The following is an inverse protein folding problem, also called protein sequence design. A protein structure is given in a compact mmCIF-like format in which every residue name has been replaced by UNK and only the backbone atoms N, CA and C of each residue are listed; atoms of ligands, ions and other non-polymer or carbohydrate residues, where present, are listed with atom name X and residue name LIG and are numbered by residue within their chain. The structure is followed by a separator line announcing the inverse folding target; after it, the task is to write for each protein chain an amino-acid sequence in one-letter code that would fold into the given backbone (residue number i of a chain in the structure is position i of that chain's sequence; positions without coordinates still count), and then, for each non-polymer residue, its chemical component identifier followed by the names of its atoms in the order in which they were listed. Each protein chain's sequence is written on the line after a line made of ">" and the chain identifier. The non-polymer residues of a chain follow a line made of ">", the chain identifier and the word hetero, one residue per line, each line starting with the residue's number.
data_IF_648741175101
#
_entry.id   IF_648741175101
#
_cell.length_a   1.000
_cell.length_b   1.000
_cell.length_c   1.000
_cell.angle_alpha   90.00
_cell.angle_beta   90.00
_cell.angle_gamma   90.00
#
_symmetry.space_group_name_H-M   'P 1'
#
loop_
_entity.id
_entity.type
_entity.pdbx_description
1 polymer ?
#
# COMPACT_ATOMS: atom_id res chain seq x y z
N UNK A 1 -19.72 -2.78 -19.20
CA UNK A 1 -18.96 -3.65 -20.10
C UNK A 1 -17.33 -3.56 -19.30
N UNK A 2 -17.26 -4.78 -18.66
CA UNK A 2 -16.07 -4.75 -18.13
C UNK A 2 -15.08 -5.22 -18.68
N UNK A 3 -13.70 -4.97 -18.46
CA UNK A 3 -12.25 -4.84 -19.45
C UNK A 3 -12.76 -6.45 -20.00
N UNK A 4 -12.98 -6.68 -21.01
CA UNK A 4 -12.78 -7.31 -22.15
C UNK A 4 -11.66 -7.05 -22.66
N UNK A 5 -10.26 -7.25 -22.83
CA UNK A 5 -9.32 -6.50 -24.13
C UNK A 5 -7.84 -7.73 -23.20
N UNK A 6 -8.14 -8.80 -23.71
CA UNK A 6 -6.61 -9.57 -24.25
C UNK A 6 -5.32 -9.66 -23.57
N UNK A 7 -5.15 -9.98 -22.85
CA UNK A 7 -3.94 -10.94 -22.58
C UNK A 7 -4.34 -12.30 -21.91
N UNK A 8 -4.35 -13.23 -23.21
CA UNK A 8 -4.94 -14.29 -23.02
C UNK A 8 -4.31 -15.27 -21.89
N UNK A 9 -4.63 -15.20 -20.59
CA UNK A 9 -4.45 -16.67 -19.38
C UNK A 9 -4.75 -16.30 -18.17
N UNK A 10 -5.70 -15.53 -17.39
CA UNK A 10 -5.73 -15.03 -16.16
C UNK A 10 -7.13 -14.64 -15.86
N UNK A 11 -7.42 -15.95 -14.76
CA UNK A 11 -9.00 -15.47 -14.34
C UNK A 11 -8.89 -15.13 -12.87
N UNK A 12 -9.70 -13.78 -12.91
CA UNK A 12 -10.09 -13.09 -11.12
C UNK A 12 -10.86 -13.74 -10.59
N UNK A 13 -11.51 -13.94 -9.54
CA UNK A 13 -12.62 -14.58 -8.91
C UNK A 13 -13.03 -13.90 -7.76
N UNK A 14 -14.48 -13.51 -7.93
CA UNK A 14 -14.88 -12.34 -6.77
C UNK A 14 -14.74 -13.30 -5.10
N UNK A 15 -14.97 -12.53 -3.96
CA UNK A 15 -14.04 -13.22 -3.04
C UNK A 15 -15.69 -13.38 -1.93
N UNK A 16 -16.79 -13.22 -2.27
CA UNK A 16 -18.06 -14.35 -1.69
C UNK A 16 -18.79 -15.72 -2.52
N UNK A 17 -17.84 -16.75 -2.11
CA UNK A 17 -18.12 -17.73 -2.83
C UNK A 17 -19.55 -18.35 -2.64
N UNK A 18 -20.24 -17.35 -3.05
CA UNK A 18 -21.56 -17.90 -3.48
C UNK A 18 -21.79 -17.99 -5.29
N UNK A 19 -20.63 -18.49 -5.51
CA UNK A 19 -20.04 -18.80 -6.97
C UNK A 19 -21.09 -19.22 -8.08
N UNK A 20 -22.08 -18.75 -8.39
CA UNK A 20 -23.13 -19.32 -9.32
C UNK A 20 -23.07 -20.27 -10.16
N UNK A 21 -23.61 -21.03 -10.35
CA UNK A 21 -23.01 -22.49 -11.36
C UNK A 21 -23.43 -22.15 -12.64
N UNK A 22 -23.12 -20.96 -12.90
CA UNK A 22 -22.97 -20.71 -14.44
C UNK A 22 -21.50 -21.15 -14.86
N UNK A 23 -21.23 -22.67 -15.72
CA UNK A 23 -19.99 -23.08 -15.80
C UNK A 23 -19.30 -22.00 -16.91
N UNK A 24 -19.61 -20.35 -17.13
CA UNK A 24 -18.51 -19.36 -17.89
C UNK A 24 -16.99 -19.38 -17.47
N UNK A 25 -16.54 -19.18 -16.06
CA UNK A 25 -15.34 -19.75 -15.86
C UNK A 25 -14.52 -20.97 -15.70
N UNK A 26 -15.31 -21.43 -16.31
CA UNK A 26 -14.78 -23.02 -16.22
C UNK A 26 -13.71 -23.32 -17.70
N UNK A 27 -14.22 -23.04 -19.01
CA UNK A 27 -13.87 -23.03 -19.45
C UNK A 27 -12.12 -21.64 -19.69
N UNK A 28 -12.20 -20.82 -19.10
CA UNK A 28 -10.58 -20.03 -18.91
C UNK A 28 -10.43 -20.09 -17.97
N UNK A 29 -10.79 -21.06 -16.98
CA UNK A 29 -9.79 -22.02 -16.10
C UNK A 29 -8.80 -22.90 -16.57
N UNK A 30 -9.45 -24.22 -17.66
CA UNK A 30 -8.61 -24.89 -17.86
C UNK A 30 -7.05 -24.83 -18.83
N UNK A 31 -7.15 -23.49 -19.23
CA UNK A 31 -5.95 -23.05 -19.83
C UNK A 31 -4.88 -22.07 -19.18
N UNK A 32 -5.73 -21.65 -18.15
CA UNK A 32 -4.68 -20.87 -16.76
C UNK A 32 -3.61 -21.49 -16.33
N UNK A 33 -2.59 -20.66 -16.70
CA UNK A 33 -1.26 -21.16 -15.78
C UNK A 33 -1.56 -20.83 -14.10
N UNK A 34 -1.97 -19.95 -13.96
CA UNK A 34 -2.02 -19.41 -12.89
C UNK A 34 -3.32 -18.61 -12.41
N UNK A 35 -3.93 -18.58 -10.62
CA UNK A 35 -5.36 -18.32 -10.66
C UNK A 35 -4.98 -17.69 -9.50
N UNK A 36 -5.08 -16.41 -9.72
CA UNK A 36 -4.88 -14.91 -8.57
C UNK A 36 -6.54 -14.88 -7.79
N UNK A 37 -6.02 -15.27 -6.33
CA UNK A 37 -7.18 -15.14 -5.34
C UNK A 37 -7.42 -14.40 -4.08
N UNK A 38 -7.94 -13.08 -4.34
CA UNK A 38 -7.79 -12.43 -3.23
C UNK A 38 -8.44 -12.90 -2.08
N UNK A 39 -8.37 -13.08 -0.89
CA UNK A 39 -8.75 -13.84 0.23
C UNK A 39 -8.98 -13.01 1.47
N UNK A 40 -10.15 -13.06 1.54
CA UNK A 40 -10.10 -12.44 3.18
C UNK A 40 -10.32 -13.11 4.25
N UNK A 41 -9.83 -12.65 5.08
CA UNK A 41 -9.93 -13.47 6.46
C UNK A 41 -10.63 -12.60 7.91
N UNK A 42 -11.97 -13.13 7.60
CA UNK A 42 -12.75 -12.30 7.90
C UNK A 42 -12.80 -11.92 9.70
N UNK A 43 -11.98 -13.33 10.58
CA UNK A 43 -11.70 -12.84 11.82
C UNK A 43 -11.00 -11.95 11.77
N UNK A 44 -9.92 -11.55 11.64
CA UNK A 44 -8.63 -10.37 11.39
C UNK A 44 -8.94 -9.36 10.51
N UNK A 45 -9.83 -9.65 9.49
CA UNK A 45 -10.14 -7.83 9.23
C UNK A 45 -9.43 -7.70 8.15
N UNK A 46 -8.24 -9.21 6.92
CA UNK A 46 -7.01 -8.60 6.63
C UNK A 46 -7.46 -9.67 5.34
N UNK A 47 -6.57 -8.90 4.42
CA UNK A 47 -7.00 -9.64 2.85
C UNK A 47 -5.15 -9.95 2.71
N UNK A 48 -5.34 -11.02 2.06
CA UNK A 48 -3.76 -11.61 1.39
C UNK A 48 -4.28 -12.12 0.12
N UNK A 49 -3.13 -12.61 -0.83
CA UNK A 49 -3.16 -13.05 -2.11
C UNK A 49 -2.55 -14.08 -1.74
N UNK A 50 -3.40 -15.30 -2.89
CA UNK A 50 -3.34 -15.93 -3.26
C UNK A 50 -2.98 -16.21 -4.81
N UNK A 51 -1.64 -17.08 -5.05
CA UNK A 51 -1.53 -17.20 -6.60
C UNK A 51 -1.73 -18.74 -6.48
N UNK A 52 -2.82 -20.12 -7.60
CA UNK A 52 -2.88 -20.93 -7.56
C UNK A 52 -1.89 -20.88 -8.55
N UNK A 53 -1.18 -21.84 -9.15
CA UNK A 53 -0.23 -22.76 -9.83
C UNK A 53 -0.71 -24.49 -10.53
N UNK A 54 -1.76 -24.18 -11.31
CA UNK A 54 -2.86 -25.30 -11.65
C UNK A 54 -1.74 -26.59 -12.14
N UNK A 55 -0.36 -26.08 -12.89
CA UNK A 55 0.14 -26.96 -13.22
C UNK A 55 1.20 -27.62 -12.04
N UNK A 56 1.30 -26.70 -11.38
CA UNK A 56 2.61 -27.41 -10.01
C UNK A 56 1.24 -27.74 -8.85
N UNK A 57 0.11 -28.04 -8.64
CA UNK A 57 -0.40 -28.07 -7.40
C UNK A 57 0.24 -27.54 -6.60
N UNK A 58 0.48 -26.05 -6.96
CA UNK A 58 1.17 -25.41 -5.55
C UNK A 58 0.19 -24.10 -5.28
N UNK A 59 0.23 -23.34 -4.27
CA UNK A 59 -0.63 -22.26 -3.67
C UNK A 59 0.51 -21.08 -3.08
N UNK A 60 0.73 -20.39 -3.67
CA UNK A 60 1.71 -19.23 -3.29
C UNK A 60 0.70 -18.17 -2.64
N UNK A 61 1.19 -17.94 -1.39
CA UNK A 61 0.60 -16.95 -0.10
C UNK A 61 1.38 -15.76 -0.09
N UNK A 62 0.81 -14.81 -0.46
CA UNK A 62 1.66 -12.96 -0.19
C UNK A 62 0.80 -12.34 0.81
N UNK A 63 1.19 -12.41 2.15
CA UNK A 63 0.92 -11.55 3.34
C UNK A 63 1.79 -10.87 3.89
N UNK A 64 1.22 -9.38 3.84
CA UNK A 64 1.96 -8.30 3.77
C UNK A 64 1.90 -7.86 5.13
N UNK A 65 1.49 -8.37 6.34
CA UNK A 65 1.81 -8.50 7.54
C UNK A 65 2.79 -9.22 8.06
N UNK A 66 2.61 -10.81 7.72
CA UNK A 66 3.14 -12.13 8.58
C UNK A 66 4.65 -11.94 7.71
N UNK A 67 6.21 -11.85 8.19
CA UNK A 67 7.23 -12.36 8.27
C UNK A 67 7.69 -13.68 9.02
N UNK A 68 6.47 -13.89 10.27
CA UNK A 68 7.26 -14.58 11.05
C UNK A 68 5.67 -15.47 11.43
N UNK A 69 5.49 -17.01 11.88
CA UNK A 69 4.50 -17.58 12.22
C UNK A 69 3.61 -16.86 12.98
N UNK A 70 2.77 -16.21 12.12
CA UNK A 70 1.03 -15.45 12.70
C UNK A 70 0.31 -16.62 13.22
N UNK A 71 -0.67 -16.24 13.99
CA UNK A 71 -1.38 -17.06 14.09
C UNK A 71 -2.76 -17.52 13.04
N UNK A 72 -2.75 -16.83 12.83
CA UNK A 72 -3.94 -16.43 11.02
C UNK A 72 -3.22 -17.48 10.21
N UNK A 73 -2.12 -17.90 10.01
CA UNK A 73 -1.19 -19.01 9.21
C UNK A 73 -1.98 -19.92 9.07
N UNK A 74 -2.48 -20.62 9.97
CA UNK A 74 -3.22 -21.80 9.93
C UNK A 74 -4.70 -21.68 9.31
N UNK A 75 -5.22 -20.95 9.57
CA UNK A 75 -6.36 -20.44 8.81
C UNK A 75 -6.88 -19.72 7.25
N UNK A 76 -5.21 -19.20 6.90
CA UNK A 76 -4.96 -19.33 5.44
C UNK A 76 -4.52 -20.71 4.91
N UNK A 77 -4.06 -21.41 5.37
CA UNK A 77 -3.53 -22.79 4.48
C UNK A 77 -5.00 -23.56 5.10
N UNK A 78 -5.49 -23.38 5.66
CA UNK A 78 -7.49 -24.70 6.07
C UNK A 78 -8.46 -23.45 4.97
N UNK A 79 -7.94 -22.37 4.80
CA UNK A 79 -9.22 -21.65 3.51
C UNK A 79 -8.24 -21.98 2.10
N UNK A 80 -7.51 -21.90 1.99
CA UNK A 80 -6.52 -22.41 1.07
C UNK A 80 -6.85 -23.53 0.49
N UNK A 81 -6.46 -24.43 1.23
CA UNK A 81 -6.72 -26.09 1.01
C UNK A 81 -8.39 -26.10 0.82
N UNK A 82 -8.91 -26.02 2.02
CA UNK A 82 -10.68 -25.66 1.22
C UNK A 82 -10.74 -25.12 -0.25
N UNK A 83 -10.78 -24.04 0.10
CA UNK A 83 -11.14 -23.14 -1.92
C UNK A 83 -10.31 -24.46 -2.82
N UNK A 84 -9.09 -25.20 -2.36
CA UNK A 84 -8.48 -25.43 -3.70
C UNK A 84 -9.60 -27.05 -3.96
N UNK A 85 -10.02 -27.75 -2.80
CA UNK A 85 -10.41 -28.84 -2.66
C UNK A 85 -12.10 -28.88 -3.12
N UNK A 86 -12.53 -27.85 -2.92
CA UNK A 86 -13.82 -27.57 -3.06
C UNK A 86 -14.36 -27.03 -4.54
N UNK A 87 -13.59 -26.24 -5.19
CA UNK A 87 -13.48 -25.22 -6.33
C UNK A 87 -12.77 -25.89 -7.58
N UNK A 88 -11.23 -25.92 -6.76
CA UNK A 88 -10.31 -25.95 -8.14
C UNK A 88 -9.86 -27.19 -8.35
N UNK A 89 -10.09 -28.40 -7.31
CA UNK A 89 -9.69 -29.74 -7.62
C UNK A 89 -9.51 -30.97 -8.95
N UNK A 90 -10.57 -29.93 -10.05
CA UNK A 90 -10.47 -30.70 -11.00
C UNK A 90 -10.10 -30.30 -11.81
N UNK A 91 -8.95 -29.05 -11.49
CA UNK A 91 -8.17 -27.88 -12.65
C UNK A 91 -6.55 -28.41 -12.22
N UNK A 92 -6.59 -29.15 -11.45
CA UNK A 92 -4.67 -29.44 -10.89
C UNK A 92 -5.04 -30.62 -12.22
N UNK A 93 -3.20 -30.68 -12.53
CA UNK A 93 -2.90 -31.51 -13.01
C UNK A 93 -2.78 -33.13 -11.91
N UNK A 94 -2.20 -32.58 -10.68
CA UNK A 94 -2.34 -34.09 -9.70
C UNK A 94 -3.23 -33.89 -8.75
N UNK A 95 -3.77 -35.34 -8.84
CA UNK A 95 -4.46 -35.54 -7.82
C UNK A 95 -4.18 -35.42 -6.26
N UNK A 96 -2.85 -35.19 -6.04
CA UNK A 96 -2.00 -34.69 -4.89
C UNK A 96 -2.51 -33.70 -3.87
N UNK A 97 -3.45 -33.49 -2.85
CA UNK A 97 -3.41 -31.60 -2.43
C UNK A 97 -2.47 -30.66 -3.09
N UNK A 98 -3.05 -29.70 -3.14
CA UNK A 98 -1.85 -28.59 -3.39
C UNK A 98 -0.85 -28.01 -2.24
N UNK A 99 0.55 -27.79 -2.57
CA UNK A 99 0.87 -27.62 -1.70
C UNK A 99 0.82 -26.23 -1.16
N UNK A 100 1.09 -25.71 -0.13
CA UNK A 100 1.00 -24.21 0.20
C UNK A 100 2.23 -23.88 0.74
N UNK A 101 2.48 -22.16 -0.15
CA UNK A 101 4.07 -21.68 0.04
C UNK A 101 3.76 -20.49 0.69
N UNK A 102 4.39 -19.97 1.81
CA UNK A 102 4.48 -18.92 1.54
C UNK A 102 5.23 -17.50 1.06
N UNK A 103 5.46 -16.65 0.23
CA UNK A 103 6.35 -16.43 -0.36
C UNK A 103 6.63 -14.74 0.55
N UNK A 104 8.11 -14.22 0.73
CA UNK A 104 8.46 -13.25 0.84
C UNK A 104 7.58 -11.98 0.24
N UNK A 105 6.74 -11.15 1.07
CA UNK A 105 6.02 -10.24 0.56
C UNK A 105 6.28 -8.59 1.39
N UNK A 106 5.95 -7.80 0.54
CA UNK A 106 6.62 -6.52 0.88
C UNK A 106 5.35 -5.89 2.25
N UNK A 107 5.94 -5.52 3.36
CA UNK A 107 5.21 -5.31 4.17
C UNK A 107 4.43 -4.13 4.77
N UNK A 108 3.29 -4.06 5.00
CA UNK A 108 2.22 -2.62 5.47
C UNK A 108 3.13 -2.34 6.35
N UNK A 109 3.15 -1.24 6.52
CA UNK A 109 3.29 0.18 7.55
C UNK A 109 2.18 0.44 8.28
N UNK A 110 1.06 -0.70 9.05
CA UNK A 110 -0.04 -0.41 9.60
C UNK A 110 -1.02 -0.90 9.59
N UNK A 111 -2.64 -1.19 9.67
CA UNK A 111 -3.41 -2.21 9.87
C UNK A 111 -4.46 -1.98 8.34
N UNK A 112 -4.70 -0.84 7.96
CA UNK A 112 -5.51 -0.55 6.84
C UNK A 112 -5.47 -0.95 4.78
N UNK A 113 -3.83 -1.29 4.95
CA UNK A 113 -3.50 -1.05 3.38
C UNK A 113 -3.31 -2.52 3.16
N UNK A 114 -3.57 -3.65 3.73
CA UNK A 114 -3.59 -4.76 3.15
C UNK A 114 -4.63 -5.15 1.41
N UNK A 115 -5.45 -4.77 1.45
CA UNK A 115 -6.29 -4.43 -0.03
C UNK A 115 -5.66 -4.19 -0.86
N UNK A 116 -4.72 -2.55 -0.87
CA UNK A 116 -4.10 -2.12 -1.46
C UNK A 116 -2.45 -3.31 -1.78
N UNK A 117 -1.88 -3.55 -0.89
CA UNK A 117 -1.23 -4.58 -0.93
C UNK A 117 -1.36 -5.81 -1.74
N UNK A 118 -2.54 -6.53 -1.42
CA UNK A 118 -3.42 -7.74 -2.35
C UNK A 118 -3.60 -7.13 -3.61
N UNK A 119 -3.65 -6.09 -3.91
CA UNK A 119 -4.44 -5.59 -5.70
C UNK A 119 -2.79 -5.24 -6.26
N UNK A 120 -1.56 -4.57 -5.46
CA UNK A 120 -0.40 -4.26 -6.02
C UNK A 120 0.43 -5.91 -6.49
N UNK A 121 0.53 -7.13 -5.74
CA UNK A 121 0.88 -7.80 -5.66
C UNK A 121 -0.04 -8.79 -6.88
N UNK A 122 -1.43 -8.56 -7.08
CA UNK A 122 -1.63 -9.36 -8.11
C UNK A 122 -1.67 -8.77 -9.06
N UNK A 123 -1.07 -6.72 -9.25
CA UNK A 123 -0.92 -6.20 -10.74
C UNK A 123 0.93 -6.68 -11.40
N UNK A 124 0.98 -6.93 -10.22
CA UNK A 124 2.64 -7.35 -10.30
C UNK A 124 2.95 -8.82 -11.06
N UNK A 125 2.51 -9.91 -10.20
CA UNK A 125 2.23 -11.48 -10.63
C UNK A 125 1.55 -11.28 -12.46
N UNK A 126 0.44 -10.47 -12.61
CA UNK A 126 0.09 -10.18 -14.07
C UNK A 126 0.89 -10.16 -14.78
N UNK A 127 1.89 -9.08 -14.83
CA UNK A 127 2.95 -8.89 -15.30
C UNK A 127 4.21 -9.15 -15.40
N UNK A 128 3.75 -10.70 -14.70
CA UNK A 128 5.69 -11.17 -14.14
C UNK A 128 6.80 -10.28 -13.97
N UNK A 129 6.10 -9.26 -12.94
CA UNK A 129 7.51 -8.35 -12.48
C UNK A 129 7.61 -8.97 -10.97
N UNK A 130 8.57 -8.44 -10.73
CA UNK A 130 9.26 -8.58 -9.23
C UNK A 130 8.72 -7.07 -8.72
N UNK A 131 8.07 -7.15 -7.26
CA UNK A 131 7.68 -6.01 -7.01
C UNK A 131 8.99 -5.39 -6.53
N UNK A 132 8.63 -4.09 -6.59
CA UNK A 132 10.34 -3.53 -5.90
C UNK A 132 9.95 -3.13 -3.96
N UNK A 133 11.40 -2.91 -3.78
CA UNK A 133 10.97 -3.09 -2.84
C UNK A 133 10.81 -2.09 -1.60
N UNK A 134 10.76 -0.67 -2.60
CA UNK A 134 10.68 0.53 -2.32
C UNK A 134 9.21 1.17 -3.25
N UNK A 135 8.41 0.92 -2.53
CA UNK A 135 7.24 0.98 -3.58
C UNK A 135 6.07 2.03 -2.35
N UNK A 136 5.95 3.29 -2.71
CA UNK A 136 4.72 4.19 -2.18
C UNK A 136 3.52 3.57 -2.51
N UNK A 137 2.87 3.07 -1.34
CA UNK A 137 1.33 2.81 -1.46
C UNK A 137 0.65 3.53 -1.54
N UNK A 138 0.81 5.24 -0.58
CA UNK A 138 -0.06 6.29 -1.41
C UNK A 138 -0.35 6.33 -2.61
N UNK A 139 0.77 6.29 -3.25
CA UNK A 139 0.34 6.50 -5.01
C UNK A 139 -0.49 5.31 -5.18
N UNK A 140 0.09 4.19 -5.09
CA UNK A 140 -1.33 3.11 -5.50
C UNK A 140 -2.71 3.01 -5.16
N UNK A 141 -2.91 3.29 -4.02
CA UNK A 141 -4.16 3.67 -3.32
C UNK A 141 -4.77 4.84 -4.04
N UNK A 142 -3.55 5.90 -4.26
CA UNK A 142 -4.80 6.75 -4.99
C UNK A 142 -4.93 5.83 -6.48
N UNK A 143 -4.31 5.67 -7.23
CA UNK A 143 -4.27 4.80 -8.47
C UNK A 143 -5.41 3.33 -8.85
N UNK A 144 -5.50 3.04 -7.67
CA UNK A 144 -6.75 2.05 -7.44
C UNK A 144 -7.94 2.69 -6.96
N UNK A 145 -7.98 3.76 -6.73
CA UNK A 145 -9.46 4.74 -6.16
C UNK A 145 -9.40 4.91 -7.81
N UNK A 146 -8.78 5.64 -8.14
CA UNK A 146 -9.33 6.00 -9.88
C UNK A 146 -10.34 5.28 -10.95
N UNK A 147 -9.45 3.78 -10.16
CA UNK A 147 -10.12 2.78 -11.15
C UNK A 147 -11.83 2.16 -10.66
N UNK A 148 -12.18 2.97 -9.56
CA UNK A 148 -13.14 2.18 -8.72
C UNK A 148 -14.14 3.26 -9.52
N UNK A 149 -14.05 4.61 -10.10
CA UNK A 149 -14.62 5.85 -10.73
C UNK A 149 -16.20 5.06 -12.22
N UNK A 150 -16.93 3.91 -11.70
CA UNK A 150 -17.72 3.21 -12.31
C UNK A 150 -18.88 2.24 -11.87
N UNK A 151 -18.68 2.67 -10.16
CA UNK A 151 -20.17 2.21 -10.27
C UNK A 151 -21.31 2.92 -10.48
N UNK A 152 -21.27 3.80 -11.17
CA UNK A 152 -22.90 4.27 -12.15
C UNK A 152 -22.56 4.29 -13.81
N UNK A 153 -23.41 2.99 -14.26
CA UNK A 153 -22.46 2.53 -15.89
C UNK A 153 -23.32 4.35 -16.57
N UNK A 154 -23.79 4.66 -16.28
CA UNK A 154 -24.51 6.11 -17.35
C UNK A 154 -23.48 7.07 -16.80
N UNK A 155 -22.35 7.33 -16.13
CA UNK A 155 -21.75 8.10 -15.30
C UNK A 155 -20.34 8.30 -16.72
N UNK A 156 -19.93 8.20 -17.59
CA UNK A 156 -18.78 7.93 -18.61
C UNK A 156 -18.13 9.12 -19.03
N UNK A 157 -18.99 10.47 -18.98
CA UNK A 157 -18.11 11.96 -18.68
C UNK A 157 -17.48 12.43 -18.05
N UNK A 158 -17.23 11.66 -16.73
CA UNK A 158 -16.64 12.27 -15.93
C UNK A 158 -14.76 11.31 -15.71
N UNK A 159 -14.07 10.80 -16.40
CA UNK A 159 -12.84 9.77 -16.60
C UNK A 159 -12.17 11.15 -16.56
N UNK A 160 -11.33 11.17 -15.15
CA UNK A 160 -9.84 12.29 -15.44
C UNK A 160 -8.79 11.50 -16.50
N UNK A 161 -9.54 10.37 -17.09
CA UNK A 161 -8.77 9.73 -18.25
C UNK A 161 -9.41 9.22 -19.09
N UNK A 162 -10.02 9.97 -20.03
CA UNK A 162 -10.72 9.68 -21.43
C UNK A 162 -9.07 9.33 -22.22
N UNK A 163 -8.88 7.78 -22.10
CA UNK A 163 -7.72 7.35 -23.47
C UNK A 163 -8.29 7.65 -24.61
N UNK A 164 -7.59 8.73 -25.68
CA UNK A 164 -7.94 9.12 -26.92
C UNK A 164 -6.67 8.09 -27.77
N UNK A 165 -7.67 7.47 -28.31
CA UNK A 165 -6.43 6.87 -29.41
C UNK A 165 -5.48 7.21 -30.13
N UNK A 166 -5.89 8.84 -30.28
CA UNK A 166 -5.05 9.87 -31.38
C UNK A 166 -4.03 10.61 -30.50
N UNK A 167 -4.24 10.67 -29.06
CA UNK A 167 -2.86 11.34 -27.75
C UNK A 167 -1.93 10.29 -27.20
N UNK A 168 -2.71 8.67 -27.78
CA UNK A 168 -1.78 7.64 -26.66
C UNK A 168 -0.87 7.11 -27.64
N UNK A 169 -1.41 6.59 -28.46
CA UNK A 169 -0.39 6.64 -29.89
C UNK A 169 0.40 7.79 -30.05
N UNK A 170 1.47 8.10 -29.53
CA UNK A 170 2.86 9.20 -29.81
C UNK A 170 3.63 7.54 -30.74
N UNK A 171 3.69 8.17 -31.83
CA UNK A 171 3.94 8.23 -33.11
C UNK A 171 5.42 9.15 -32.76
N UNK A 172 6.43 8.55 -31.98
CA UNK A 172 7.95 9.30 -31.96
C UNK A 172 8.44 9.13 -32.59
N UNK A 173 7.88 10.20 -33.78
CA UNK A 173 8.95 10.80 -34.94
C UNK A 173 10.03 11.33 -34.35
N UNK A 174 10.94 10.48 -33.96
CA UNK A 174 12.36 11.29 -33.20
C UNK A 174 12.94 11.99 -34.88
N UNK A 175 12.38 13.26 -34.68
CA UNK A 175 13.30 14.55 -34.94
C UNK A 175 15.01 14.28 -34.50
N UNK A 176 15.67 13.66 -35.73
CA UNK A 176 16.69 14.02 -35.47
C UNK A 176 17.49 15.86 -35.56
N UNK A 177 17.23 16.61 -35.13
CA UNK A 177 17.61 17.89 -34.56
C UNK A 177 16.86 18.69 -33.84
N UNK A 178 17.07 18.52 -32.44
CA UNK A 178 16.95 20.06 -31.42
C UNK A 178 18.02 18.71 -30.26
N UNK A 179 18.97 19.43 -29.76
CA UNK A 179 20.13 19.20 -28.66
C UNK A 179 19.09 18.87 -27.34
N UNK A 180 19.25 17.77 -27.30
CA UNK A 180 18.73 16.95 -25.46
C UNK A 180 18.79 18.34 -24.60
N UNK A 181 17.86 18.85 -23.75
CA UNK A 181 18.01 18.96 -22.75
C UNK A 181 19.17 18.49 -21.69
N UNK A 182 20.33 18.70 -21.69
CA UNK A 182 21.27 18.47 -20.42
C UNK A 182 20.41 17.67 -19.23
N UNK A 183 21.06 16.81 -18.32
CA UNK A 183 21.02 16.52 -16.86
C UNK A 183 20.50 18.14 -15.99
N UNK A 184 19.24 17.51 -15.59
CA UNK A 184 19.13 18.45 -14.16
C UNK A 184 18.20 19.75 -14.13
N UNK A 185 17.49 20.06 -15.00
CA UNK A 185 16.44 21.16 -14.35
C UNK A 185 16.83 20.76 -12.94
N UNK A 186 17.41 22.18 -12.25
CA UNK A 186 17.41 22.01 -10.67
C UNK A 186 16.24 23.32 -10.20
N UNK A 187 15.35 22.81 -9.66
CA UNK A 187 14.62 23.73 -8.74
C UNK A 187 15.49 24.41 -8.39
N UNK A 188 14.98 25.87 -8.59
CA UNK A 188 16.04 26.82 -8.34
C UNK A 188 15.75 27.15 -6.43
N UNK A 189 16.44 28.12 -6.14
CA UNK A 189 16.29 28.16 -4.56
C UNK A 189 14.91 29.07 -4.54
N UNK A 190 14.77 29.98 -5.69
CA UNK A 190 13.75 31.03 -5.13
C UNK A 190 12.23 29.73 -5.73
N UNK A 191 12.00 28.42 -6.44
CA UNK A 191 11.20 28.14 -6.56
C UNK A 191 11.05 26.92 -5.04
N UNK A 192 11.88 26.30 -4.43
CA UNK A 192 12.03 25.90 -3.29
C UNK A 192 11.37 26.79 -2.17
N UNK A 193 12.07 28.14 -2.12
CA UNK A 193 11.25 29.48 -1.19
C UNK A 193 10.27 29.50 -0.91
N UNK A 194 9.44 29.62 -2.39
CA UNK A 194 8.16 29.62 -2.82
C UNK A 194 6.99 28.58 -1.93
N UNK A 195 7.65 27.08 -2.50
CA UNK A 195 7.05 26.39 -1.93
C UNK A 195 7.07 26.08 -0.43
N UNK A 196 7.88 26.22 0.12
CA UNK A 196 8.18 26.42 1.85
C UNK A 196 7.24 27.73 2.34
N UNK A 197 6.79 28.64 1.70
CA UNK A 197 6.20 29.89 1.93
C UNK A 197 4.25 29.15 1.58
N UNK A 198 4.27 28.66 0.43
CA UNK A 198 2.97 28.31 0.12
C UNK A 198 2.77 27.00 1.03
N UNK A 199 3.69 26.27 1.62
CA UNK A 199 3.29 24.83 3.00
C UNK A 199 3.06 25.62 3.88
N UNK A 200 3.69 26.99 4.40
CA UNK A 200 3.32 27.45 5.91
C UNK A 200 2.17 28.05 6.07
N UNK A 201 1.76 28.78 4.79
CA UNK A 201 0.10 29.27 4.57
C UNK A 201 -0.14 28.13 4.70
N UNK A 202 -0.47 27.36 3.61
CA UNK A 202 -1.40 25.69 3.82
C UNK A 202 -1.59 25.72 5.56
N UNK A 203 -0.40 25.16 6.21
CA UNK A 203 -0.97 24.66 7.73
C UNK A 203 -1.26 25.64 8.52
N UNK A 204 -0.98 27.15 8.40
CA UNK A 204 -1.45 27.90 9.29
C UNK A 204 -3.29 27.97 8.96
N UNK A 205 -3.67 28.05 7.87
CA UNK A 205 -4.74 27.79 7.11
C UNK A 205 -6.02 26.84 7.50
N UNK A 206 -4.93 25.76 8.00
CA UNK A 206 -5.36 24.46 8.12
C UNK A 206 -5.40 24.13 9.98
N UNK A 207 -4.45 25.12 10.48
CA UNK A 207 -4.40 25.15 12.32
C UNK A 207 -5.80 26.08 12.81
N UNK A 208 -6.15 26.78 11.55
CA UNK A 208 -7.64 27.65 11.91
C UNK A 208 -8.87 26.80 11.58
N UNK A 209 -8.78 26.10 10.71
CA UNK A 209 -9.70 24.91 10.45
C UNK A 209 -10.16 24.49 11.23
N UNK A 210 -8.91 23.49 11.91
CA UNK A 210 -9.07 22.71 12.57
C UNK A 210 -9.78 23.28 14.23
N UNK A 211 -8.89 24.17 14.82
CA UNK A 211 -9.32 25.32 16.05
C UNK A 211 -10.80 25.62 15.84
N UNK A 212 -11.06 26.15 14.73
CA UNK A 212 -12.84 26.40 14.60
C UNK A 212 -13.38 25.01 15.12
N UNK A 213 -13.14 23.82 14.09
CA UNK A 213 -14.06 22.40 14.04
C UNK A 213 -13.84 22.12 15.15
N UNK A 214 -12.88 22.27 16.49
CA UNK A 214 -12.96 21.65 18.11
C UNK A 214 -14.02 22.68 18.66
N UNK A 215 -13.31 24.07 18.41
CA UNK A 215 -14.41 24.94 19.30
C UNK A 215 -15.89 24.87 19.11
N UNK A 216 -16.02 24.45 17.60
CA UNK A 216 -17.56 24.14 17.44
C UNK A 216 -18.08 22.92 18.16
N UNK A 217 -17.75 21.86 17.74
CA UNK A 217 -17.85 20.82 18.81
C UNK A 217 -17.92 20.71 20.27
N UNK A 218 -16.80 21.68 20.60
CA UNK A 218 -16.96 22.13 22.28
C UNK A 218 -18.10 22.56 22.43
N UNK A 219 -18.64 23.55 21.50
CA UNK A 219 -20.08 24.02 21.74
C UNK A 219 -21.21 23.44 21.73
N UNK A 220 -21.19 22.24 20.64
CA UNK A 220 -22.10 21.40 20.70
C UNK A 220 -22.35 20.24 22.02
N UNK A 221 -20.99 19.96 22.57
CA UNK A 221 -21.10 18.66 23.41
C UNK A 221 -21.81 19.87 24.72
N UNK A 222 -21.50 21.12 24.96
CA UNK A 222 -21.69 21.90 26.42
C UNK A 222 -23.49 22.21 26.08
N UNK A 223 -23.76 22.14 24.86
CA UNK A 223 -25.37 22.44 24.58
C UNK A 223 -26.14 21.05 24.78
N UNK A 224 -25.11 20.18 24.34
CA UNK A 224 -26.29 18.87 24.65
C UNK A 224 -26.18 18.47 25.83
N UNK A 225 -25.05 18.91 27.19
CA UNK A 225 -24.78 18.48 28.17
C UNK A 225 -26.06 19.17 28.91
N UNK A 226 -26.56 20.35 28.68
CA UNK A 226 -27.60 21.49 29.26
C UNK A 226 -28.62 20.90 29.01
N UNK A 227 -28.78 19.91 27.87
CA UNK A 227 -30.53 19.54 27.59
C UNK A 227 -30.62 18.34 28.19
N UNK A 228 -29.43 17.56 28.50
CA UNK A 228 -29.13 16.36 29.22
C UNK A 228 -30.08 16.61 30.58
N UNK A 229 -28.93 17.75 30.69
CA UNK A 229 -29.37 18.26 32.71
C UNK A 229 -30.59 18.82 32.60
N UNK A 230 -31.22 19.32 31.49
CA UNK A 230 -32.86 19.58 31.80
C UNK A 230 -33.62 18.56 31.76
N UNK A 231 -33.23 17.36 31.10
CA UNK A 231 -33.92 16.49 30.66
C UNK A 231 -34.29 15.47 31.98
N UNK A 232 -32.84 15.41 32.80
CA UNK A 232 -33.00 14.99 34.07
C UNK A 232 -33.37 15.37 35.60
N UNK A 233 -34.10 16.70 35.03
CA UNK A 233 -34.42 17.32 36.22
C UNK A 233 -35.89 16.91 35.71
N UNK A 234 -36.52 16.83 34.54
CA UNK A 234 -37.35 16.42 34.06
C UNK A 234 -38.05 15.03 34.80
N UNK A 235 -36.83 14.37 34.37
CA UNK A 235 -37.14 12.75 34.77
C UNK A 235 -37.15 12.79 36.43
N UNK A 236 -36.47 13.71 37.18
CA UNK A 236 -36.43 13.06 38.31
C UNK A 236 -37.84 13.33 39.02
N UNK A 237 -38.40 14.65 38.27
CA UNK A 237 -39.60 15.32 38.70
C UNK A 237 -41.05 14.08 38.62
N UNK A 238 -40.72 13.34 37.49
CA UNK A 238 -41.37 12.50 36.75
C UNK A 238 -41.59 11.02 37.85
N UNK A 239 -40.00 11.07 38.31
CA UNK A 239 -39.79 9.67 39.24
C UNK A 239 -40.16 9.87 40.45
N UNK A 240 -40.20 11.43 40.87
CA UNK A 240 -40.67 11.58 42.10
C UNK A 240 -42.61 11.13 42.57
N UNK A 241 -43.12 10.84 41.37
CA UNK A 241 -44.29 10.04 41.25
C UNK A 241 -44.44 8.94 41.23
N UNK A 242 -43.14 8.20 40.97
CA UNK A 242 -43.11 6.72 40.99
C UNK A 242 -42.86 5.87 42.30
N UNK A 243 -42.83 4.64 42.10
CA UNK A 243 -42.53 4.03 43.64
C UNK A 243 -41.11 4.06 43.77
N UNK A 244 -40.85 4.06 44.75
CA UNK A 244 -39.20 4.37 45.43
C UNK A 244 -38.40 2.94 44.64
N UNK A 245 -38.51 2.05 44.43
CA UNK A 245 -37.78 0.58 43.74
C UNK A 245 -37.77 0.90 42.70
N UNK A 246 -39.09 1.89 41.85
CA UNK A 246 -39.14 2.13 40.29
C UNK A 246 -37.45 3.60 40.00
N UNK A 247 -37.84 4.30 41.13
CA UNK A 247 -36.84 5.51 41.21
C UNK A 247 -35.43 4.74 41.49
N UNK A 248 -35.51 4.10 42.04
CA UNK A 248 -33.80 3.26 42.38
C UNK A 248 -33.36 2.44 41.37
N UNK A 249 -34.03 2.23 40.46
CA UNK A 249 -33.73 1.47 39.25
C UNK A 249 -33.24 2.15 38.40
N UNK A 250 -33.99 3.33 38.26
CA UNK A 250 -33.96 4.27 37.13
C UNK A 250 -32.69 5.24 37.08
N UNK A 251 -32.72 5.74 38.62
CA UNK A 251 -31.74 6.52 39.08
C UNK A 251 -30.22 6.04 39.11
N UNK A 252 -30.29 4.25 39.07
CA UNK A 252 -28.88 3.49 39.05
C UNK A 252 -28.49 3.56 37.44
N UNK A 253 -29.68 3.21 36.75
CA UNK A 253 -29.23 3.11 34.81
C UNK A 253 -28.81 4.81 34.69
N UNK A 254 -29.89 5.75 34.97
CA UNK A 254 -29.15 7.01 34.92
C UNK A 254 -27.44 7.99 35.03
N UNK A 255 -27.37 7.04 36.78
CA UNK A 255 -25.83 7.29 36.84
C UNK A 255 -24.48 6.65 36.31
N UNK A 256 -25.16 4.81 35.85
CA UNK A 256 -23.97 4.34 35.11
C UNK A 256 -23.48 4.75 33.91
N UNK A 257 -25.43 5.63 33.41
CA UNK A 257 -25.13 5.93 31.69
C UNK A 257 -24.26 7.48 31.87
N UNK A 258 -24.63 8.47 33.06
CA UNK A 258 -23.63 9.19 33.38
C UNK A 258 -22.13 9.00 33.01
N UNK A 259 -21.87 8.14 34.30
CA UNK A 259 -20.12 7.75 34.44
C UNK A 259 -19.82 7.45 33.12
N UNK A 260 -20.04 6.60 32.42
CA UNK A 260 -20.15 6.00 31.35
C UNK A 260 -19.35 7.35 29.97
N UNK A 261 -20.18 8.46 30.14
CA UNK A 261 -20.17 9.45 29.20
C UNK A 261 -19.17 10.59 30.04
N UNK A 262 -19.28 10.38 30.96
CA UNK A 262 -17.36 10.94 31.54
C UNK A 262 -16.24 10.57 31.36
N UNK A 263 -15.85 8.60 31.45
CA UNK A 263 -15.21 8.46 30.87
C UNK A 263 -14.98 8.30 29.52
N UNK A 264 -15.82 8.28 28.29
CA UNK A 264 -15.65 8.81 27.23
C UNK A 264 -14.63 10.72 26.99
N UNK A 265 -15.70 11.13 27.79
CA UNK A 265 -14.92 12.58 27.71
C UNK A 265 -13.56 12.79 28.18
N UNK A 266 -13.02 12.21 29.24
CA UNK A 266 -12.27 12.09 29.63
C UNK A 266 -11.17 11.43 28.39
N UNK A 267 -11.73 10.09 27.90
CA UNK A 267 -10.86 9.99 26.92
C UNK A 267 -10.41 10.12 25.88
N UNK A 268 -11.48 11.45 25.73
CA UNK A 268 -11.36 12.52 24.44
C UNK A 268 -10.42 13.53 24.04
N UNK A 269 -10.12 13.96 25.54
CA UNK A 269 -9.25 15.12 25.94
C UNK A 269 -8.07 14.36 26.41
N UNK A 270 -7.11 13.18 26.24
CA UNK A 270 -6.71 12.44 26.10
C UNK A 270 -5.89 11.76 24.80
N UNK A 271 -6.76 11.97 23.89
CA UNK A 271 -6.43 12.03 22.34
C UNK A 271 -5.29 12.93 22.01
N UNK A 272 -3.99 12.59 21.56
CA UNK A 272 -3.19 13.62 21.58
C UNK A 272 -3.34 14.57 20.68
N UNK A 273 -2.79 15.55 20.84
CA UNK A 273 -2.81 16.70 19.74
C UNK A 273 -2.44 16.51 18.95
N UNK A 274 -3.41 16.51 17.70
CA UNK A 274 -2.79 16.16 16.09
C UNK A 274 -1.67 16.88 15.94
N UNK A 275 -1.65 17.89 16.11
CA UNK A 275 -0.25 18.71 16.05
C UNK A 275 0.89 18.57 16.90
N UNK A 276 0.83 17.36 18.10
CA UNK A 276 2.26 16.74 18.50
C UNK A 276 2.36 15.87 17.93
N UNK A 277 1.85 14.99 17.41
CA UNK A 277 1.68 13.98 16.55
C UNK A 277 2.43 14.40 15.30
N UNK A 278 1.73 15.16 14.62
CA UNK A 278 2.25 15.92 13.03
C UNK A 278 3.82 16.21 13.56
N UNK A 279 3.95 17.46 14.82
CA UNK A 279 5.37 17.38 15.31
C UNK A 279 6.57 16.21 15.33
N UNK A 280 6.23 15.62 16.10
CA UNK A 280 6.44 13.82 15.76
C UNK A 280 6.97 13.12 14.72
N UNK A 281 5.92 13.14 13.90
CA UNK A 281 6.12 12.74 12.97
C UNK A 281 7.19 13.65 11.61
N UNK A 282 7.10 14.96 11.96
CA UNK A 282 8.03 15.47 11.26
C UNK A 282 9.08 15.54 11.98
N UNK A 283 9.52 14.67 13.26
CA UNK A 283 11.14 14.64 13.78
C UNK A 283 11.70 13.91 13.16
N UNK A 284 10.68 12.75 12.65
CA UNK A 284 10.85 11.05 12.62
C UNK A 284 11.47 11.33 11.04
N UNK A 285 10.10 11.88 9.88
CA UNK A 285 11.14 12.55 8.68
C UNK A 285 12.13 13.52 8.44
N UNK A 286 12.59 13.93 9.36
CA UNK A 286 13.60 15.07 9.33
C UNK A 286 15.16 14.03 10.04
N UNK A 287 14.95 13.16 10.52
CA UNK A 287 15.64 11.37 10.82
C UNK A 287 16.20 11.19 9.84
N UNK A 288 14.80 10.51 8.98
CA UNK A 288 14.78 9.75 8.49
C UNK A 288 15.95 10.64 6.88
N UNK A 289 15.08 11.33 6.52
CA UNK A 289 16.33 12.34 5.73
C UNK A 289 18.19 12.17 5.54
N UNK A 290 18.17 12.72 7.01
CA UNK A 290 19.20 12.57 7.18
C UNK A 290 20.60 11.58 7.36
N UNK A 291 19.32 10.22 7.79
CA UNK A 291 20.09 8.76 7.50
C UNK A 291 20.61 8.97 5.42
N UNK A 292 19.17 8.71 5.11
CA UNK A 292 19.50 8.68 3.96
C UNK A 292 20.47 9.81 2.71
N UNK A 293 20.33 10.72 3.51
CA UNK A 293 21.72 11.70 2.64
C UNK A 293 23.15 11.21 2.98
N UNK A 294 23.65 10.94 4.67
CA UNK A 294 24.51 9.78 4.85
C UNK A 294 24.77 8.56 3.91
N UNK A 295 23.65 7.80 4.31
CA UNK A 295 23.76 6.70 2.75
C UNK A 295 23.76 7.09 1.52
N UNK A 296 23.68 8.06 0.33
CA UNK A 296 23.98 8.34 -0.72
C UNK A 296 25.10 9.00 -0.91
N UNK A 297 25.60 9.83 0.43
CA UNK A 297 27.27 10.12 0.48
C UNK A 297 28.45 8.65 0.86
N UNK A 298 27.73 7.77 1.28
CA UNK A 298 28.78 7.01 1.93
C UNK A 298 28.67 6.35 0.28
N UNK A 299 27.50 5.96 -0.53
CA UNK A 299 27.75 5.34 -1.97
C UNK A 299 27.98 6.14 -3.18
N UNK A 300 28.05 7.03 -3.03
CA UNK A 300 28.85 8.34 -3.96
C UNK A 300 30.46 8.06 -4.03
N UNK A 301 30.95 8.22 -2.20
CA UNK A 301 32.62 7.65 -1.65
C UNK A 301 32.80 6.42 -2.34
N UNK A 302 31.73 5.52 -2.51
CA UNK A 302 32.26 3.71 -2.82
C UNK A 302 32.44 3.64 -3.93
N UNK A 303 31.69 4.65 -5.03
CA UNK A 303 31.42 5.01 -6.87
C UNK A 303 33.01 5.40 -7.06
N UNK A 304 33.33 6.33 -6.22
CA UNK A 304 34.46 7.06 -6.85
C UNK A 304 35.47 6.12 -6.35
N UNK A 305 35.74 5.18 -5.45
CA UNK A 305 36.97 4.63 -5.46
C UNK A 305 36.42 3.50 -6.07
N UNK A 306 35.13 2.79 -6.51
CA UNK A 306 35.55 1.96 -7.53
C UNK A 306 36.04 2.31 -8.59
N UNK A 307 35.79 3.39 -9.34
CA UNK A 307 36.30 4.17 -10.60
C UNK A 307 37.81 4.29 -10.58
N UNK A 308 38.82 4.69 -9.11
CA UNK A 308 39.70 4.99 -9.14
C UNK A 308 40.70 3.92 -8.84
N UNK A 309 39.62 2.27 -8.76
CA UNK A 309 40.62 1.72 -8.80
C UNK A 309 40.29 0.94 -9.90
N UNK A 310 39.19 1.20 -11.19
CA UNK A 310 39.40 0.56 -12.20
C UNK A 310 40.46 0.89 -13.13
N UNK A 311 40.17 2.79 -13.17
CA UNK A 311 41.79 3.54 -13.78
C UNK A 311 42.85 2.80 -12.93
N UNK A 312 43.31 2.24 -12.02
CA UNK A 312 44.53 1.99 -11.22
C UNK A 312 44.92 0.61 -12.54
N UNK A 313 43.64 -0.59 -12.12
CA UNK A 313 43.85 -1.19 -12.78
C UNK A 313 43.65 -1.50 -14.46
N UNK A 314 43.36 -0.68 -15.01
CA UNK A 314 43.64 -0.10 -16.72
C UNK A 314 44.82 0.34 -16.89
N UNK A 315 45.62 1.45 -16.40
CA UNK A 315 46.92 1.56 -16.32
C UNK A 315 47.93 0.48 -15.95
N UNK A 316 48.06 -0.52 -14.69
CA UNK A 316 48.54 -1.41 -14.78
C UNK A 316 48.21 -2.32 -15.80
N UNK A 317 47.16 -2.57 -16.52
CA UNK A 317 47.00 -3.88 -17.61
C UNK A 317 47.79 -2.89 -18.64
N UNK A 318 47.81 -1.80 -19.20
CA UNK A 318 48.57 -0.71 -20.13
C UNK A 318 50.00 -0.88 -20.34
N UNK A 319 50.95 -1.45 -19.01
CA UNK A 319 51.86 -1.06 -18.52
C UNK A 319 52.42 -2.67 -18.58
N UNK A 320 51.75 -3.42 -18.23
CA UNK A 320 51.32 -5.29 -19.01
C UNK A 320 51.64 -5.00 -20.48
N UNK A 321 50.88 -4.90 -21.08
CA UNK A 321 50.84 -4.89 -22.48
C UNK A 321 51.87 -4.56 -22.99
N UNK A 322 52.68 -3.27 -22.87
CA UNK A 322 53.53 -2.49 -23.15
C UNK A 322 55.07 -3.28 -22.69
N UNK A 323 55.20 -3.81 -21.43
CA UNK A 323 56.21 -5.06 -21.07
C UNK A 323 56.19 -5.84 -21.57
N UNK A 324 55.33 -6.48 -22.25
CA UNK A 324 55.36 -7.55 -22.77
C UNK A 324 55.26 -7.41 -24.75
N UNK A 325 55.36 -5.90 -25.09
CA UNK A 325 55.50 -5.73 -26.51
C UNK A 325 56.87 -5.34 -26.31
N UNK A 326 57.50 -4.66 -25.44
CA UNK A 326 58.80 -5.00 -25.34
C UNK A 326 59.97 -5.70 -25.15
N UNK A 327 59.27 -6.74 -24.98
CA UNK A 327 60.16 -8.26 -24.59
C UNK A 327 59.97 -8.95 -26.12
N UNK A 328 58.85 -8.70 -26.45
CA UNK A 328 58.50 -9.51 -28.04
C UNK A 328 59.48 -8.23 -29.06
N UNK A 329 59.51 -7.02 -28.76
CA UNK A 329 60.44 -6.14 -29.94
C UNK A 329 62.48 -6.45 -29.49
N UNK A 330 62.59 -7.41 -27.90
CA UNK A 330 63.84 -7.55 -27.91
C UNK A 330 64.01 -9.34 -28.67
N UNK A 331 63.31 -10.16 -28.81
CA UNK A 331 63.15 -11.00 -29.48
C UNK A 331 63.39 -12.69 -28.58
N UNK A 332 62.09 -11.87 -27.44
CA UNK A 332 62.45 -13.34 -26.18
C UNK A 332 61.51 -14.03 -26.54
N UNK A 333 61.21 -15.07 -27.58
CA UNK A 333 59.91 -16.15 -27.87
C UNK A 333 59.20 -16.20 -26.42
N UNK A 334 57.84 -16.19 -26.80
CA UNK A 334 57.27 -16.45 -25.24
C UNK A 334 57.27 -18.07 -24.89
N UNK A 335 57.71 -18.08 -23.70
CA UNK A 335 57.44 -19.01 -22.92
C UNK A 335 56.30 -20.04 -23.07
N UNK A 336 55.84 -21.21 -23.65
CA UNK A 336 54.66 -21.66 -23.83
C UNK A 336 54.84 -22.17 -22.49
N UNK A 337 53.79 -21.63 -21.71
CA UNK A 337 53.74 -22.37 -20.25
C UNK A 337 52.22 -23.30 -19.92
#
# INVERSE_FOLDING_TARGET
>A
MLLGATCSKWGMLPSDFDVARDGAYEEDLKDAEKVLIPLHLGRVSHWVLLAVKLGLSEVEVFDSISTVPSPWKRDIEASARRLCGSHLQRFFRSSTPPTVVFRQSLQQVGAIDCGVYTLLHAAYLIVNRRLPVNTDINVWRLAFSSFNYGSDPDDVEGTPWKLYPELDEAILEIEDDVAFPRKGARITDKEWSAAIASRKAYEKKMEVILTKKRTHNLYRLDEHHKDIGEVFTVVYDVLALATPAQREKEMEELSREYLARQAILASLENVPNPTQADMDFGAKLKARKKTCLALARAIRMSSQALEAAKRRLQRELEDVLQRQQDLKDRGVEEVET
#
